data_IF_723369167205
#
_entry.id   IF_723369167205
#
_cell.length_a   1.000
_cell.length_b   1.000
_cell.length_c   1.000
_cell.angle_alpha   90.00
_cell.angle_beta   90.00
_cell.angle_gamma   90.00
#
_symmetry.space_group_name_H-M   'P 1'
#
loop_
_entity.id
_entity.type
_entity.pdbx_description
1 polymer ?
#
# COMPACT_ATOMS: atom_id res chain seq x y z
N UNK A 1 35.89 -35.73 1.79
CA UNK A 1 35.91 -34.93 0.32
C UNK A 1 33.80 -34.96 0.26
N UNK A 2 32.88 -34.14 0.48
CA UNK A 2 32.22 -33.90 0.99
C UNK A 2 31.57 -33.04 -0.16
N UNK A 3 30.92 -33.33 -0.74
CA UNK A 3 30.10 -32.41 -1.77
C UNK A 3 29.32 -31.52 -1.76
N UNK A 4 29.92 -29.98 -1.55
CA UNK A 4 28.80 -28.91 -1.66
C UNK A 4 27.26 -29.46 -3.06
N UNK A 5 26.40 -29.83 -2.45
CA UNK A 5 25.33 -29.91 -3.07
C UNK A 5 24.87 -29.01 -2.72
N UNK A 6 24.90 -27.86 -3.40
CA UNK A 6 23.99 -26.85 -4.37
C UNK A 6 22.56 -26.55 -3.36
N UNK A 7 22.70 -25.45 -2.97
CA UNK A 7 22.09 -24.53 -2.06
C UNK A 7 22.32 -23.72 -2.86
N UNK A 8 20.62 -23.50 -3.84
CA UNK A 8 20.49 -22.26 -4.96
C UNK A 8 19.47 -21.57 -3.87
N UNK A 9 20.07 -20.25 -4.02
CA UNK A 9 19.56 -19.08 -3.11
C UNK A 9 18.32 -18.69 -2.76
N UNK A 10 17.38 -18.33 -1.86
CA UNK A 10 16.37 -18.32 -1.32
C UNK A 10 15.23 -17.24 -2.41
N UNK A 11 16.04 -16.72 -3.11
CA UNK A 11 15.60 -15.86 -4.26
C UNK A 11 16.17 -16.25 -5.08
N UNK A 12 16.02 -17.20 -6.09
CA UNK A 12 16.70 -17.42 -7.13
C UNK A 12 16.70 -16.59 -8.18
N UNK A 13 17.77 -15.86 -8.44
CA UNK A 13 17.84 -14.77 -10.01
C UNK A 13 17.81 -16.11 -10.68
N UNK A 14 16.60 -16.26 -11.63
CA UNK A 14 16.29 -16.88 -12.61
C UNK A 14 17.61 -16.72 -13.41
N UNK A 15 18.35 -17.21 -13.93
CA UNK A 15 19.44 -17.42 -14.94
C UNK A 15 18.81 -17.69 -15.96
N UNK A 16 18.61 -16.32 -16.31
CA UNK A 16 17.95 -16.32 -17.61
C UNK A 16 19.17 -16.65 -18.52
N UNK A 17 18.93 -17.74 -19.93
CA UNK A 17 20.04 -18.43 -20.71
C UNK A 17 20.13 -16.93 -21.16
N UNK A 18 21.84 -17.35 -22.06
CA UNK A 18 22.34 -16.16 -22.72
C UNK A 18 21.76 -15.87 -24.06
N UNK A 19 21.12 -16.85 -24.69
CA UNK A 19 20.53 -16.44 -25.88
C UNK A 19 18.92 -17.22 -26.23
N UNK A 20 17.84 -16.48 -26.74
CA UNK A 20 16.78 -17.72 -26.47
C UNK A 20 15.75 -17.29 -25.52
N UNK A 21 14.78 -18.48 -25.45
CA UNK A 21 14.15 -18.55 -24.43
C UNK A 21 14.02 -19.55 -23.19
N UNK A 22 14.90 -20.52 -23.78
CA UNK A 22 15.38 -21.63 -23.32
C UNK A 22 16.19 -21.77 -22.17
N UNK A 23 15.99 -22.39 -20.86
CA UNK A 23 17.22 -22.80 -19.67
C UNK A 23 17.75 -24.30 -20.52
N UNK A 24 19.07 -24.30 -20.22
CA UNK A 24 19.88 -25.49 -20.12
C UNK A 24 18.74 -27.24 -20.17
N UNK A 25 17.73 -27.06 -19.42
CA UNK A 25 16.97 -28.11 -19.00
C UNK A 25 15.49 -27.49 -20.19
N UNK A 26 15.78 -26.91 -21.39
CA UNK A 26 14.56 -26.85 -21.97
C UNK A 26 13.32 -26.24 -21.54
N UNK A 27 13.56 -25.41 -20.60
CA UNK A 27 12.15 -24.88 -19.88
C UNK A 27 12.14 -23.34 -20.42
N UNK A 28 11.48 -22.45 -20.74
CA UNK A 28 11.18 -21.32 -21.29
C UNK A 28 11.59 -20.57 -19.84
N UNK A 29 12.40 -19.51 -19.67
CA UNK A 29 12.70 -18.54 -18.71
C UNK A 29 11.57 -17.79 -18.03
N UNK A 30 10.39 -17.44 -18.58
CA UNK A 30 9.14 -17.12 -18.22
C UNK A 30 7.99 -18.06 -17.74
N UNK A 31 8.69 -19.37 -17.49
CA UNK A 31 7.48 -20.42 -17.22
C UNK A 31 8.34 -20.50 -15.49
N UNK A 32 9.76 -19.87 -15.38
CA UNK A 32 10.35 -20.06 -13.90
C UNK A 32 9.82 -18.64 -13.00
N UNK A 33 9.48 -17.58 -13.59
CA UNK A 33 8.82 -16.29 -13.38
C UNK A 33 7.84 -16.50 -12.89
N UNK A 34 7.48 -16.22 -11.37
CA UNK A 34 6.41 -15.83 -10.93
C UNK A 34 5.34 -14.74 -11.05
N UNK A 35 7.00 -13.60 -10.95
CA UNK A 35 6.62 -12.64 -10.91
C UNK A 35 6.34 -12.02 -12.58
N UNK A 36 5.93 -10.59 -12.26
CA UNK A 36 6.00 -10.24 -13.79
C UNK A 36 7.22 -9.96 -14.35
N UNK A 37 7.15 -10.31 -15.81
CA UNK A 37 8.28 -10.04 -16.27
C UNK A 37 8.89 -8.30 -16.21
N UNK A 38 10.01 -8.28 -16.69
CA UNK A 38 10.57 -7.05 -17.10
C UNK A 38 10.53 -6.89 -18.71
N UNK A 39 10.16 -5.36 -19.01
CA UNK A 39 10.45 -5.10 -20.19
C UNK A 39 11.09 -5.84 -21.31
N UNK A 40 12.41 -5.86 -21.05
CA UNK A 40 13.47 -6.25 -22.21
C UNK A 40 13.36 -8.28 -21.93
N UNK A 41 12.41 -8.58 -21.16
CA UNK A 41 12.27 -10.26 -20.98
C UNK A 41 10.94 -10.25 -22.15
N UNK A 42 10.01 -9.56 -21.65
CA UNK A 42 8.97 -9.24 -23.28
C UNK A 42 9.10 -9.16 -24.17
N UNK A 43 10.07 -7.96 -24.76
CA UNK A 43 11.14 -7.98 -25.72
C UNK A 43 11.57 -9.36 -26.44
N UNK A 44 12.43 -10.03 -25.39
CA UNK A 44 13.06 -11.25 -25.83
C UNK A 44 11.86 -11.89 -26.09
N UNK A 45 10.85 -12.37 -25.22
CA UNK A 45 9.97 -13.33 -25.47
C UNK A 45 9.71 -13.22 -27.00
N UNK A 46 8.90 -12.00 -27.33
CA UNK A 46 8.35 -11.75 -28.81
C UNK A 46 9.66 -11.53 -29.57
N UNK A 47 11.17 -11.48 -29.80
CA UNK A 47 12.18 -11.50 -30.70
C UNK A 47 12.46 -13.52 -31.18
N UNK A 48 12.00 -14.02 -30.30
CA UNK A 48 12.07 -15.31 -30.53
C UNK A 48 10.51 -15.83 -30.71
N UNK A 49 9.57 -15.13 -31.22
CA UNK A 49 8.46 -15.65 -32.40
C UNK A 49 7.22 -15.60 -31.42
N UNK A 50 7.48 -15.66 -29.92
CA UNK A 50 6.55 -16.58 -29.22
C UNK A 50 5.66 -15.36 -28.65
N UNK A 51 3.94 -15.09 -29.44
CA UNK A 51 3.25 -14.40 -28.95
C UNK A 51 2.42 -14.57 -27.33
N UNK A 52 2.83 -14.00 -26.60
CA UNK A 52 1.70 -13.71 -24.86
C UNK A 52 0.93 -13.78 -25.13
N UNK A 53 -0.54 -14.90 -24.72
CA UNK A 53 -1.69 -14.29 -24.50
C UNK A 53 -2.53 -13.70 -23.81
N UNK A 54 -2.88 -12.68 -23.72
CA UNK A 54 -3.52 -11.80 -22.81
C UNK A 54 -4.62 -11.42 -22.79
N UNK A 55 -5.55 -11.36 -21.18
CA UNK A 55 -6.63 -11.79 -21.07
C UNK A 55 -7.23 -13.51 -20.34
N UNK A 56 -8.26 -13.04 -20.29
CA UNK A 56 -9.04 -14.87 -19.82
C UNK A 56 -8.50 -15.87 -20.30
N UNK A 57 -8.81 -17.05 -19.03
CA UNK A 57 -8.38 -18.19 -19.07
C UNK A 57 -9.07 -19.12 -20.15
N UNK A 58 -9.13 -19.80 -21.15
CA UNK A 58 -10.66 -20.50 -21.84
C UNK A 58 -10.42 -21.66 -20.85
N UNK A 59 -11.67 -22.49 -20.87
CA UNK A 59 -12.21 -23.43 -20.10
C UNK A 59 -10.65 -24.98 -20.53
N UNK A 60 -10.31 -25.17 -21.79
CA UNK A 60 -9.25 -26.30 -21.98
C UNK A 60 -8.18 -25.68 -21.38
N UNK A 61 -7.65 -24.25 -21.23
CA UNK A 61 -6.47 -23.65 -20.57
C UNK A 61 -7.02 -24.60 -18.91
N UNK A 62 -7.98 -24.11 -18.23
CA UNK A 62 -8.70 -24.44 -17.28
C UNK A 62 -8.40 -26.35 -16.85
N UNK A 63 -8.81 -26.56 -17.58
CA UNK A 63 -8.94 -28.62 -17.96
C UNK A 63 -7.35 -28.63 -17.97
N UNK A 64 -6.76 -28.42 -18.75
CA UNK A 64 -4.87 -28.57 -18.66
C UNK A 64 -4.50 -28.05 -17.54
N UNK A 65 -4.48 -26.89 -16.54
CA UNK A 65 -4.19 -27.03 -15.46
C UNK A 65 -4.46 -27.76 -14.15
N UNK A 66 -5.54 -28.20 -14.56
CA UNK A 66 -6.10 -29.13 -13.60
C UNK A 66 -5.20 -30.46 -13.40
N UNK A 67 -5.15 -30.86 -14.60
CA UNK A 67 -4.51 -32.35 -15.00
C UNK A 67 -2.69 -32.15 -14.69
N UNK A 68 -2.39 -30.85 -14.94
CA UNK A 68 -0.79 -30.57 -14.56
C UNK A 68 -0.78 -30.43 -13.39
N UNK A 69 -1.56 -29.89 -12.38
CA UNK A 69 -1.48 -30.21 -10.82
C UNK A 69 -1.69 -31.56 -10.17
N UNK A 70 -3.11 -32.33 -10.82
CA UNK A 70 -3.20 -33.47 -10.50
C UNK A 70 -1.84 -34.49 -10.41
N UNK A 71 -1.25 -34.33 -11.66
CA UNK A 71 -0.21 -34.88 -11.99
C UNK A 71 1.07 -34.54 -11.29
N UNK A 72 1.42 -33.10 -11.26
CA UNK A 72 2.44 -33.17 -10.01
C UNK A 72 2.40 -33.30 -8.84
N UNK A 73 0.96 -33.38 -7.97
CA UNK A 73 0.62 -33.42 -6.69
C UNK A 73 1.08 -35.13 -6.52
N UNK A 74 0.12 -36.08 -7.66
CA UNK A 74 0.25 -37.62 -7.46
C UNK A 74 2.37 -38.01 -7.40
N UNK A 75 2.93 -36.82 -8.55
CA UNK A 75 4.21 -37.40 -8.23
C UNK A 75 4.74 -37.17 -7.34
N UNK A 76 4.45 -35.80 -6.57
CA UNK A 76 5.56 -35.50 -5.50
C UNK A 76 4.83 -35.79 -4.05
N UNK A 77 4.04 -36.79 -4.04
CA UNK A 77 3.52 -37.02 -3.01
C UNK A 77 2.67 -35.61 -1.86
N UNK A 78 1.76 -34.79 -2.45
CA UNK A 78 1.31 -33.98 -2.34
C UNK A 78 -0.10 -34.32 -2.19
N UNK A 79 -0.82 -33.59 -1.58
CA UNK A 79 -2.49 -33.69 -1.53
C UNK A 79 -2.80 -32.81 -2.27
N UNK A 80 -3.99 -32.95 -3.09
CA UNK A 80 -4.78 -32.49 -4.23
C UNK A 80 -4.85 -30.87 -3.71
N UNK A 81 -5.49 -31.05 -2.26
CA UNK A 81 -6.29 -29.99 -1.42
C UNK A 81 -5.79 -28.36 -1.82
N UNK A 82 -3.60 -28.65 -2.01
CA UNK A 82 -3.14 -27.99 -1.44
C UNK A 82 -2.71 -27.26 -2.47
N UNK A 83 -3.46 -27.05 -3.92
CA UNK A 83 -3.32 -26.22 -4.85
C UNK A 83 -3.12 -24.62 -4.45
N UNK A 84 -4.27 -24.16 -3.68
CA UNK A 84 -4.39 -22.76 -3.61
C UNK A 84 -2.74 -22.58 -2.30
N UNK A 85 -2.59 -23.39 -1.59
CA UNK A 85 -1.27 -23.19 -0.99
C UNK A 85 0.33 -22.73 -1.67
N UNK A 86 -0.03 -23.80 -2.45
CA UNK A 86 0.88 -23.87 -3.84
C UNK A 86 1.71 -22.63 -4.42
N UNK A 87 0.42 -22.39 -5.14
CA UNK A 87 -0.09 -21.08 -5.46
C UNK A 87 0.07 -19.91 -4.99
N UNK A 88 0.15 -19.81 -3.84
CA UNK A 88 1.21 -18.85 -2.97
C UNK A 88 -0.41 -18.09 -2.17
N UNK A 89 -1.59 -18.88 -1.88
CA UNK A 89 -2.79 -18.39 -1.67
C UNK A 89 -2.65 -17.86 0.23
N UNK A 90 -2.01 -18.90 0.97
CA UNK A 90 -1.53 -18.27 2.40
C UNK A 90 -0.13 -17.95 3.13
N UNK A 91 0.07 -17.33 2.10
CA UNK A 91 1.81 -16.86 2.17
C UNK A 91 1.82 -15.77 3.22
N UNK A 92 0.77 -14.93 3.52
CA UNK A 92 0.80 -14.21 4.69
C UNK A 92 0.65 -15.07 5.71
N UNK A 93 -0.33 -15.89 5.63
CA UNK A 93 -0.92 -16.56 6.97
C UNK A 93 -0.14 -17.69 7.49
N UNK A 94 0.53 -18.12 6.70
CA UNK A 94 1.74 -19.21 6.98
C UNK A 94 3.30 -18.39 7.64
N UNK A 95 3.76 -19.13 8.29
CA UNK A 95 4.53 -18.62 9.31
C UNK A 95 6.31 -18.57 8.01
N UNK A 96 7.08 -17.77 8.19
CA UNK A 96 8.21 -17.53 7.67
C UNK A 96 9.09 -18.96 7.06
N UNK A 97 9.16 -19.82 8.07
CA UNK A 97 9.65 -20.83 7.78
C UNK A 97 9.11 -21.70 7.14
N UNK A 98 7.67 -22.07 7.23
CA UNK A 98 6.72 -23.40 6.46
C UNK A 98 7.23 -22.75 5.33
N UNK A 99 6.78 -21.14 4.86
CA UNK A 99 6.71 -20.55 3.11
C UNK A 99 8.11 -20.44 3.06
N UNK A 100 9.11 -20.47 3.56
CA UNK A 100 10.60 -20.75 3.08
C UNK A 100 10.22 -22.02 2.19
N UNK A 101 10.23 -23.23 3.43
CA UNK A 101 10.45 -24.89 3.39
C UNK A 101 9.54 -24.83 1.98
N UNK A 102 8.09 -24.26 2.07
CA UNK A 102 7.33 -24.95 0.86
C UNK A 102 8.16 -23.75 -0.59
N UNK A 103 8.11 -23.16 -0.39
CA UNK A 103 9.14 -22.02 -1.80
C UNK A 103 10.31 -23.26 -2.16
N UNK A 104 11.50 -23.79 -1.70
CA UNK A 104 12.41 -24.55 -1.33
C UNK A 104 11.94 -25.57 -2.28
N UNK A 105 10.93 -26.36 -1.75
CA UNK A 105 10.65 -27.69 -2.55
C UNK A 105 9.71 -27.31 -3.61
N UNK A 106 8.93 -26.50 -3.87
CA UNK A 106 8.47 -25.97 -4.71
C UNK A 106 9.56 -25.83 -6.47
N UNK A 107 10.54 -24.90 -5.86
CA UNK A 107 11.45 -24.39 -6.86
C UNK A 107 12.44 -26.35 -7.20
N UNK A 108 12.90 -26.97 -6.03
CA UNK A 108 13.47 -28.50 -6.23
C UNK A 108 12.77 -29.25 -7.36
N UNK A 109 11.45 -29.11 -6.66
CA UNK A 109 10.50 -30.20 -7.92
C UNK A 109 9.98 -29.38 -9.25
N UNK A 110 10.50 -28.31 -9.79
CA UNK A 110 9.96 -27.62 -10.89
C UNK A 110 8.54 -27.60 -10.85
N UNK A 111 7.93 -26.76 -10.11
CA UNK A 111 6.45 -26.89 -9.24
C UNK A 111 5.62 -25.87 -10.63
N UNK A 112 6.02 -24.58 -10.80
CA UNK A 112 5.71 -23.32 -12.09
C UNK A 112 5.94 -24.11 -13.40
N UNK A 113 7.21 -24.26 -13.55
CA UNK A 113 7.27 -25.13 -14.95
C UNK A 113 6.19 -26.61 -15.14
N UNK A 114 5.93 -26.99 -13.91
CA UNK A 114 5.08 -27.99 -14.50
C UNK A 114 3.59 -27.74 -14.79
N UNK A 115 3.33 -26.81 -13.88
CA UNK A 115 1.84 -25.83 -13.97
C UNK A 115 1.89 -25.54 -15.51
N UNK A 116 2.88 -24.93 -15.70
CA UNK A 116 3.23 -24.44 -16.91
C UNK A 116 3.02 -25.49 -18.63
N UNK A 117 2.89 -26.48 -18.15
CA UNK A 117 2.93 -27.90 -19.45
C UNK A 117 2.04 -27.40 -20.42
N UNK A 118 2.54 -27.46 -21.40
CA UNK A 118 1.55 -27.52 -22.48
C UNK A 118 0.97 -25.28 -22.77
N UNK A 119 0.81 -25.02 -21.79
CA UNK A 119 0.72 -23.44 -21.56
C UNK A 119 2.14 -22.54 -22.17
N UNK A 120 2.45 -22.94 -23.43
CA UNK A 120 3.58 -22.06 -23.72
C UNK A 120 3.79 -20.91 -24.30
N UNK A 121 2.07 -20.37 -24.44
CA UNK A 121 1.89 -18.67 -24.50
C UNK A 121 1.03 -18.02 -23.45
N UNK A 122 1.37 -18.85 -22.36
CA UNK A 122 1.21 -17.80 -20.81
C UNK A 122 2.34 -18.02 -19.99
N UNK A 123 2.43 -16.88 -19.40
CA UNK A 123 3.32 -17.23 -18.30
C UNK A 123 3.43 -17.83 -16.99
N UNK A 124 4.50 -17.59 -16.19
CA UNK A 124 4.48 -18.76 -14.89
C UNK A 124 3.77 -17.58 -14.08
N UNK A 125 3.87 -16.14 -13.91
CA UNK A 125 2.83 -15.35 -13.18
C UNK A 125 1.18 -15.43 -13.25
N UNK A 126 0.89 -15.43 -15.23
CA UNK A 126 -0.10 -15.72 -15.26
C UNK A 126 -0.95 -17.02 -14.91
N UNK A 127 -0.08 -18.37 -15.10
CA UNK A 127 -0.47 -19.72 -14.74
C UNK A 127 -0.92 -19.74 -13.00
N UNK A 128 0.03 -19.28 -12.49
CA UNK A 128 -0.19 -18.87 -11.07
C UNK A 128 -1.34 -18.37 -10.70
N UNK A 129 -1.62 -16.91 -10.92
CA UNK A 129 -2.56 -16.20 -10.88
C UNK A 129 -4.06 -16.97 -11.28
N UNK A 130 -3.74 -17.66 -11.87
CA UNK A 130 -5.22 -18.35 -12.48
C UNK A 130 -5.42 -19.40 -11.40
N UNK A 131 -4.44 -20.18 -11.08
CA UNK A 131 -4.63 -21.21 -9.79
C UNK A 131 -5.14 -20.46 -8.44
N UNK A 132 -4.41 -19.02 -7.89
CA UNK A 132 -4.91 -18.43 -7.00
C UNK A 132 -6.48 -18.43 -7.43
N UNK A 133 -7.13 -18.18 -8.39
CA UNK A 133 -8.77 -18.04 -8.59
C UNK A 133 -9.42 -19.49 -8.96
N UNK A 134 -8.95 -20.27 -9.38
CA UNK A 134 -9.41 -21.54 -9.63
C UNK A 134 -9.24 -22.45 -7.95
N UNK A 135 -8.38 -22.13 -7.43
CA UNK A 135 -8.16 -23.08 -6.41
C UNK A 135 -8.82 -22.56 -4.75
N UNK A 136 -9.08 -21.08 -4.98
CA UNK A 136 -9.52 -20.56 -4.07
C UNK A 136 -11.19 -21.62 -3.11
N UNK A 137 -10.66 -21.50 -1.97
CA UNK A 137 -11.34 -22.10 -1.13
C UNK A 137 -12.91 -21.62 -1.52
N UNK A 138 -13.11 -20.30 -1.63
CA UNK A 138 -14.61 -20.10 -1.99
C UNK A 138 -14.96 -20.28 -3.33
N UNK A 139 -14.16 -20.67 -4.17
CA UNK A 139 -14.82 -21.06 -5.75
C UNK A 139 -15.91 -22.24 -5.78
N UNK A 140 -15.64 -22.96 -4.86
CA UNK A 140 -16.42 -24.38 -5.05
C UNK A 140 -17.54 -24.17 -4.45
N UNK A 141 -17.89 -23.38 -3.60
CA UNK A 141 -18.98 -22.76 -2.29
C UNK A 141 -19.13 -21.97 -2.16
N UNK A 142 -19.41 -21.37 -3.32
CA UNK A 142 -20.26 -19.31 -3.05
C UNK A 142 -21.67 -20.33 -2.70
N UNK A 143 -21.93 -20.45 -1.52
CA UNK A 143 -23.50 -20.35 -0.99
C UNK A 143 -23.52 -18.79 -1.33
N UNK A 144 -25.34 -18.27 -1.57
CA UNK A 144 -25.35 -17.03 -1.21
C UNK A 144 -25.19 -16.09 -0.17
N UNK A 145 -25.09 -15.13 -0.35
CA UNK A 145 -24.49 -13.88 0.87
C UNK A 145 -25.60 -13.99 1.90
N UNK A 146 -25.51 -14.09 3.09
CA UNK A 146 -27.05 -14.48 3.89
C UNK A 146 -26.67 -13.19 4.88
N UNK A 147 -27.58 -13.52 5.94
CA UNK A 147 -27.62 -12.89 7.49
C UNK A 147 -25.98 -12.87 7.93
N UNK A 148 -25.91 -14.44 8.07
CA UNK A 148 -25.17 -15.21 9.44
C UNK A 148 -24.08 -15.21 8.62
N UNK A 149 -23.62 -14.63 7.35
CA UNK A 149 -22.31 -14.59 7.30
C UNK A 149 -22.11 -12.87 7.03
N UNK A 150 -22.86 -12.45 6.84
CA UNK A 150 -22.80 -10.99 7.19
C UNK A 150 -22.37 -10.48 8.87
N UNK A 151 -22.48 -11.27 9.45
CA UNK A 151 -22.41 -11.11 10.76
C UNK A 151 -20.95 -11.83 11.27
N UNK A 152 -20.53 -12.71 10.25
CA UNK A 152 -19.23 -13.62 10.56
C UNK A 152 -18.01 -12.69 9.77
N UNK A 153 -18.64 -12.01 8.68
CA UNK A 153 -17.78 -10.79 8.33
C UNK A 153 -17.17 -9.62 8.86
N UNK A 154 -18.64 -8.96 9.31
CA UNK A 154 -18.60 -7.58 10.38
C UNK A 154 -17.99 -8.51 11.66
N UNK A 155 -17.85 -9.32 12.48
CA UNK A 155 -16.97 -9.84 13.50
C UNK A 155 -15.75 -10.06 12.53
N UNK A 156 -15.27 -10.14 11.78
CA UNK A 156 -13.82 -10.96 11.50
C UNK A 156 -13.42 -9.09 10.89
N UNK A 157 -13.57 -8.55 10.50
CA UNK A 157 -13.67 -6.81 9.95
C UNK A 157 -13.24 -6.15 11.15
N UNK A 158 -14.35 -6.32 12.40
CA UNK A 158 -14.03 -5.55 13.54
C UNK A 158 -13.07 -6.31 14.26
N UNK A 159 -12.71 -7.28 14.19
CA UNK A 159 -11.37 -7.71 14.75
C UNK A 159 -9.99 -7.65 13.46
N UNK A 160 -9.67 -6.49 12.88
CA UNK A 160 -8.89 -5.90 12.15
C UNK A 160 -8.13 -7.30 11.37
N UNK A 161 -8.60 -7.89 10.71
CA UNK A 161 -8.89 -9.11 9.94
C UNK A 161 -8.47 -8.24 8.29
N UNK A 162 -7.07 -8.97 7.68
CA UNK A 162 -7.18 -7.83 6.22
C UNK A 162 -7.95 -8.77 5.37
N UNK A 163 -8.35 -7.85 4.32
CA UNK A 163 -9.37 -8.42 3.27
C UNK A 163 -9.16 -9.83 3.12
N UNK A 164 -7.92 -10.03 2.79
CA UNK A 164 -7.70 -11.23 2.04
C UNK A 164 -7.99 -12.80 3.36
N UNK A 165 -7.24 -12.33 4.62
CA UNK A 165 -7.58 -13.11 5.36
C UNK A 165 -9.25 -13.21 5.51
N UNK A 166 -10.26 -12.20 5.79
CA UNK A 166 -11.58 -12.06 5.56
C UNK A 166 -11.57 -13.26 4.72
N UNK A 167 -11.12 -13.22 3.32
CA UNK A 167 -11.81 -13.93 2.19
C UNK A 167 -11.33 -15.60 2.33
N UNK A 168 -10.33 -15.96 2.93
CA UNK A 168 -9.74 -17.34 3.17
C UNK A 168 -10.60 -18.00 4.35
N UNK A 169 -10.82 -17.20 5.39
CA UNK A 169 -12.08 -17.62 6.62
C UNK A 169 -13.35 -17.99 6.41
N UNK A 170 -13.77 -16.76 4.92
CA UNK A 170 -15.45 -17.26 5.02
C UNK A 170 -15.43 -17.53 3.83
N UNK A 171 -14.77 -18.40 3.02
CA UNK A 171 -14.49 -18.66 1.64
C UNK A 171 -15.30 -17.59 1.04
N UNK A 172 -14.88 -16.94 0.71
CA UNK A 172 -15.23 -15.68 -0.41
C UNK A 172 -14.06 -15.31 -1.25
N UNK A 173 -14.79 -14.60 -2.37
CA UNK A 173 -13.43 -14.06 -3.15
C UNK A 173 -12.84 -12.82 -2.58
N UNK A 174 -11.82 -12.55 -2.38
CA UNK A 174 -11.56 -11.28 -2.05
C UNK A 174 -12.11 -9.81 -2.74
N UNK A 175 -12.98 -9.93 -3.67
CA UNK A 175 -13.30 -8.69 -4.66
C UNK A 175 -14.71 -8.94 -4.26
N UNK A 176 -15.17 -9.82 -3.76
CA UNK A 176 -16.38 -9.64 -3.03
C UNK A 176 -16.26 -9.46 -1.75
N UNK A 177 -15.53 -9.63 -1.03
CA UNK A 177 -14.91 -8.93 0.72
C UNK A 177 -14.31 -7.40 0.53
N UNK A 178 -13.67 -7.33 -0.60
CA UNK A 178 -13.72 -6.07 -0.56
C UNK A 178 -14.71 -4.80 -0.78
N UNK A 179 -15.55 -5.35 -1.99
CA UNK A 179 -16.91 -4.77 -2.34
C UNK A 179 -17.84 -4.65 -0.69
N UNK A 180 -17.79 -5.76 -0.15
CA UNK A 180 -18.55 -5.40 1.35
C UNK A 180 -17.80 -4.73 2.28
N UNK A 181 -16.66 -4.83 2.27
CA UNK A 181 -15.85 -3.55 2.90
C UNK A 181 -16.20 -2.22 2.51
N UNK A 182 -16.71 -1.62 1.21
CA UNK A 182 -16.88 -0.96 0.92
C UNK A 182 -18.63 -0.82 1.68
N UNK A 183 -19.01 -1.55 1.22
CA UNK A 183 -20.58 -1.15 1.65
C UNK A 183 -20.75 -1.15 2.92
N UNK A 184 -20.01 -1.98 4.21
CA UNK A 184 -19.87 -1.65 5.61
C UNK A 184 -19.40 -0.24 6.12
N UNK A 185 -18.06 -0.22 4.99
CA UNK A 185 -18.08 1.40 5.38
C UNK A 185 -18.74 2.47 4.97
N UNK A 186 -19.82 2.34 4.40
CA UNK A 186 -20.77 3.25 3.75
C UNK A 186 -22.18 2.98 4.84
N UNK A 187 -22.27 1.73 5.54
CA UNK A 187 -23.45 1.47 6.23
C UNK A 187 -22.65 2.15 8.47
N UNK A 188 -21.42 1.95 8.63
CA UNK A 188 -20.93 2.02 9.66
C UNK A 188 -20.03 3.05 9.89
N UNK A 189 -19.72 3.95 8.55
CA UNK A 189 -19.33 4.99 8.80
C UNK A 189 -20.37 5.82 9.42
N UNK A 190 -21.38 5.82 10.37
CA UNK A 190 -22.25 6.80 10.88
C UNK A 190 -21.79 7.89 9.49
N UNK A 191 -23.26 8.81 8.86
CA UNK A 191 -22.99 10.05 8.78
C UNK A 191 -22.84 10.81 9.42
N UNK A 192 -21.66 11.31 9.70
CA UNK A 192 -21.34 11.83 11.01
C UNK A 192 -21.58 12.69 11.37
N UNK A 193 -22.55 12.61 12.07
CA UNK A 193 -23.97 13.70 11.97
C UNK A 193 -23.84 14.75 10.72
N UNK A 194 -23.53 14.12 9.46
CA UNK A 194 -23.41 14.82 8.51
C UNK A 194 -24.11 16.35 8.00
N UNK A 195 -24.96 15.69 8.40
CA UNK A 195 -26.35 16.91 8.45
C UNK A 195 -26.46 17.66 9.60
N UNK A 196 -25.20 18.13 10.39
CA UNK A 196 -24.98 18.96 10.82
C UNK A 196 -23.96 19.58 10.41
N UNK A 197 -22.96 19.52 9.43
CA UNK A 197 -22.20 20.29 8.75
C UNK A 197 -22.20 21.27 8.58
N UNK A 198 -22.87 22.14 8.74
CA UNK A 198 -22.74 24.11 9.02
C UNK A 198 -21.10 24.54 9.30
N UNK A 199 -20.30 23.40 9.59
CA UNK A 199 -19.13 23.58 9.48
C UNK A 199 -18.62 24.08 8.36
N UNK A 200 -17.67 25.33 8.16
CA UNK A 200 -16.75 25.15 7.20
C UNK A 200 -15.46 24.36 7.37
N UNK A 201 -15.70 24.42 5.86
CA UNK A 201 -14.18 23.22 5.06
C UNK A 201 -12.92 24.04 6.16
N UNK A 202 -12.09 22.99 6.62
CA UNK A 202 -10.92 23.34 6.99
C UNK A 202 -9.77 23.98 5.41
N UNK A 203 -8.66 24.15 5.86
CA UNK A 203 -7.93 25.20 4.51
C UNK A 203 -7.53 23.60 4.08
N UNK A 204 -6.92 22.47 5.02
CA UNK A 204 -6.32 21.48 4.26
C UNK A 204 -7.35 20.70 3.52
N UNK A 205 -8.92 20.85 4.32
CA UNK A 205 -9.56 20.09 2.99
C UNK A 205 -10.17 20.71 1.76
N UNK A 206 -10.18 21.76 1.86
CA UNK A 206 -9.99 22.90 0.54
C UNK A 206 -8.99 22.96 0.08
N UNK A 207 -8.24 23.33 -0.11
CA UNK A 207 -6.83 22.88 -0.72
C UNK A 207 -6.97 21.29 -1.60
N UNK A 208 -7.13 20.00 -0.97
CA UNK A 208 -7.40 19.24 -1.53
C UNK A 208 -8.23 18.64 -2.42
N UNK A 209 -10.02 19.39 -2.13
CA UNK A 209 -10.82 19.41 -2.93
C UNK A 209 -10.13 20.60 -4.34
N UNK A 210 -9.62 21.48 -3.94
CA UNK A 210 -9.18 22.41 -5.05
C UNK A 210 -8.32 21.72 -5.88
N UNK A 211 -7.12 21.33 -5.64
CA UNK A 211 -6.01 20.21 -6.29
C UNK A 211 -6.84 19.29 -6.64
N UNK A 212 -7.59 18.29 -6.28
CA UNK A 212 -8.35 17.02 -7.22
C UNK A 212 -8.89 17.90 -8.36
N UNK A 213 -10.14 19.17 -8.33
CA UNK A 213 -10.65 19.25 -9.47
C UNK A 213 -8.83 19.89 -10.13
N UNK A 214 -8.93 20.89 -10.08
CA UNK A 214 -6.98 21.14 -10.77
C UNK A 214 -6.68 20.43 -11.69
N UNK A 215 -6.44 19.28 -11.14
CA UNK A 215 -5.67 18.55 -11.36
C UNK A 215 -6.26 17.12 -12.71
N UNK A 216 -7.60 17.41 -12.55
CA UNK A 216 -8.52 16.87 -13.27
C UNK A 216 -8.86 18.04 -14.71
N UNK A 217 -8.78 19.40 -14.47
CA UNK A 217 -8.74 20.24 -15.45
C UNK A 217 -7.43 20.30 -16.11
N UNK A 218 -6.51 19.55 -16.16
CA UNK A 218 -5.47 19.72 -16.96
C UNK A 218 -5.48 18.87 -18.50
N UNK A 219 -5.51 19.36 -19.33
CA UNK A 219 -5.52 19.04 -20.75
C UNK A 219 -5.95 17.44 -21.10
N UNK A 220 -4.46 16.86 -20.27
CA UNK A 220 -3.76 15.54 -20.27
C UNK A 220 -4.95 14.55 -19.40
N UNK A 221 -6.09 14.79 -18.48
CA UNK A 221 -6.58 14.14 -17.64
C UNK A 221 -8.24 14.90 -18.04
N UNK A 222 -8.65 15.55 -18.16
CA UNK A 222 -9.90 16.30 -18.39
C UNK A 222 -10.50 14.81 -19.54
N UNK A 223 -11.74 14.61 -19.13
CA UNK A 223 -12.48 13.68 -19.49
C UNK A 223 -13.08 14.62 -20.75
N UNK A 224 -13.28 14.49 -22.55
CA UNK A 224 -13.94 15.20 -23.22
C UNK A 224 -15.08 15.47 -23.41
N UNK A 225 -16.28 15.00 -22.18
CA UNK A 225 -17.23 15.42 -22.09
C UNK A 225 -17.40 16.44 -21.24
N UNK A 226 -16.71 16.70 -20.28
CA UNK A 226 -16.48 17.89 -19.42
C UNK A 226 -15.91 19.08 -19.73
N UNK A 227 -14.80 18.43 -21.41
CA UNK A 227 -14.18 19.65 -21.72
C UNK A 227 -14.95 20.36 -23.17
N UNK A 228 -15.96 19.93 -23.28
CA UNK A 228 -17.26 20.80 -24.24
C UNK A 228 -18.16 21.20 -23.46
N UNK A 229 -18.09 21.55 -22.01
CA UNK A 229 -18.69 21.94 -21.24
C UNK A 229 -18.25 23.63 -20.70
N UNK A 230 -16.67 23.14 -20.16
CA UNK A 230 -15.81 24.40 -20.18
C UNK A 230 -15.94 25.47 -21.30
N UNK A 231 -15.64 26.86 -20.29
CA UNK A 231 -15.73 27.61 -21.64
C UNK A 231 -13.79 27.47 -22.11
N UNK A 232 -14.56 28.24 -24.00
CA UNK A 232 -13.11 28.22 -24.43
C UNK A 232 -12.05 29.18 -24.28
N UNK A 233 -11.02 28.48 -23.28
CA UNK A 233 -9.63 28.87 -23.05
C UNK A 233 -8.43 27.76 -22.85
N UNK A 234 -7.29 28.37 -23.13
CA UNK A 234 -6.10 27.35 -23.29
C UNK A 234 -6.03 26.62 -21.60
N UNK A 235 -5.92 27.15 -20.78
CA UNK A 235 -6.61 26.25 -19.19
C UNK A 235 -7.27 26.83 -18.52
N UNK A 236 -8.24 26.05 -17.77
CA UNK A 236 -8.93 26.12 -17.05
C UNK A 236 -8.78 26.18 -15.27
N UNK A 237 -9.02 26.67 -14.64
CA UNK A 237 -9.24 26.91 -13.06
C UNK A 237 -10.53 26.38 -12.37
N UNK A 238 -10.25 26.10 -11.34
CA UNK A 238 -11.73 25.48 -9.99
C UNK A 238 -12.71 26.91 -10.21
N UNK A 239 -12.72 27.82 -10.16
CA UNK A 239 -13.56 28.73 -10.56
C UNK A 239 -14.56 28.75 -11.79
N UNK A 240 -13.51 28.04 -12.67
CA UNK A 240 -13.78 27.99 -14.42
C UNK A 240 -15.03 26.69 -14.40
N UNK A 241 -14.62 25.79 -13.42
CA UNK A 241 -15.51 24.34 -13.27
C UNK A 241 -16.76 24.78 -12.53
N UNK A 242 -16.42 25.97 -11.55
CA UNK A 242 -17.41 26.64 -10.68
C UNK A 242 -18.80 27.17 -11.36
N UNK A 243 -18.35 27.47 -12.62
CA UNK A 243 -19.04 28.35 -13.17
C UNK A 243 -19.72 28.07 -14.22
N UNK A 244 -19.99 26.45 -14.12
CA UNK A 244 -20.40 25.71 -14.87
C UNK A 244 -22.14 25.56 -14.92
N UNK A 245 -23.06 25.80 -15.95
CA UNK A 245 -24.37 25.83 -14.74
C UNK A 245 -24.57 24.67 -14.60
N UNK A 246 -24.66 23.47 -15.09
CA UNK A 246 -24.81 22.26 -14.75
C UNK A 246 -23.99 21.79 -13.91
N UNK A 247 -23.82 21.77 -12.46
CA UNK A 247 -22.99 20.95 -11.81
C UNK A 247 -23.05 19.97 -11.41
N UNK A 248 -24.14 19.29 -11.39
CA UNK A 248 -24.27 17.97 -10.85
C UNK A 248 -23.74 17.33 -12.39
N UNK A 249 -24.12 17.58 -13.61
CA UNK A 249 -23.73 16.88 -14.33
C UNK A 249 -21.81 16.94 -15.14
N UNK A 250 -21.53 18.23 -14.25
CA UNK A 250 -19.98 18.42 -14.31
C UNK A 250 -19.12 17.88 -13.50
N UNK A 251 -20.01 17.29 -12.15
CA UNK A 251 -19.51 16.59 -10.94
C UNK A 251 -19.56 15.22 -11.36
N UNK A 252 -20.04 14.84 -12.45
CA UNK A 252 -20.42 13.18 -12.84
C UNK A 252 -19.11 12.60 -13.36
N UNK A 253 -18.48 13.64 -14.06
CA UNK A 253 -17.37 13.44 -14.83
C UNK A 253 -16.12 12.97 -14.16
N UNK A 254 -15.86 13.73 -13.02
CA UNK A 254 -15.06 13.55 -12.00
C UNK A 254 -15.05 12.32 -11.17
N UNK A 255 -13.97 11.62 -10.86
CA UNK A 255 -13.27 10.60 -9.99
C UNK A 255 -13.52 10.65 -8.83
N UNK A 256 -14.23 10.95 -8.32
CA UNK A 256 -14.52 11.91 -6.75
C UNK A 256 -14.52 10.41 -5.74
N UNK A 257 -14.32 9.00 -6.07
CA UNK A 257 -13.78 7.83 -5.04
C UNK A 257 -12.39 7.87 -4.89
N UNK A 258 -11.52 8.24 -5.76
CA UNK A 258 -10.61 8.42 -5.61
C UNK A 258 -9.66 9.45 -4.40
N UNK A 259 -10.87 10.11 -4.03
CA UNK A 259 -10.73 11.10 -2.67
C UNK A 259 -11.45 11.09 -1.52
N UNK A 260 -11.99 9.76 -1.18
CA UNK A 260 -12.74 8.87 0.26
C UNK A 260 -11.61 8.46 0.47
N UNK A 261 -10.81 7.74 0.14
CA UNK A 261 -9.44 7.68 0.94
C UNK A 261 -8.50 8.59 1.39
N UNK A 262 -8.61 9.81 0.58
CA UNK A 262 -7.68 11.25 1.18
C UNK A 262 -8.62 11.68 2.33
N UNK A 263 -9.63 12.22 2.14
CA UNK A 263 -10.21 12.65 3.42
C UNK A 263 -11.37 12.17 3.97
N UNK A 264 -11.28 10.64 4.06
CA UNK A 264 -11.90 9.44 4.83
C UNK A 264 -13.57 10.44 5.25
N UNK A 265 -14.18 10.40 3.71
CA UNK A 265 -15.17 11.01 3.56
C UNK A 265 -15.98 10.03 2.44
N UNK A 266 -17.21 9.75 2.65
CA UNK A 266 -18.13 9.35 1.40
C UNK A 266 -18.39 10.05 -0.13
N UNK A 267 -18.11 9.65 -0.98
CA UNK A 267 -18.36 10.37 -2.16
C UNK A 267 -19.56 11.36 -2.22
N UNK A 268 -20.56 11.33 -2.03
CA UNK A 268 -21.73 11.87 -1.40
C UNK A 268 -21.51 13.05 -0.51
N UNK A 269 -20.87 13.23 0.33
CA UNK A 269 -20.63 14.01 1.62
C UNK A 269 -19.51 15.05 0.38
N UNK A 270 -18.39 14.56 -0.15
CA UNK A 270 -17.14 14.84 -0.73
C UNK A 270 -17.67 16.25 -1.71
N UNK A 271 -18.71 15.50 -2.54
CA UNK A 271 -19.75 15.99 -3.62
C UNK A 271 -20.64 17.52 -2.90
N UNK A 272 -21.29 17.04 -1.43
CA UNK A 272 -21.78 18.16 -0.74
C UNK A 272 -21.17 19.32 -0.73
N UNK A 273 -19.66 19.09 0.13
CA UNK A 273 -18.85 19.92 0.31
C UNK A 273 -18.05 20.72 -0.33
N UNK A 274 -17.95 20.06 -2.12
CA UNK A 274 -17.85 21.20 -3.33
C UNK A 274 -18.91 21.96 -3.23
N UNK A 275 -20.09 21.33 -3.92
CA UNK A 275 -21.16 22.78 -4.04
C UNK A 275 -21.37 23.96 -2.73
N UNK A 276 -21.00 23.60 -1.57
CA UNK A 276 -20.84 24.86 -0.91
C UNK A 276 -19.17 25.08 -1.23
N UNK A 277 -18.36 24.66 -1.56
CA UNK A 277 -17.02 25.77 -2.63
C UNK A 277 -17.55 26.24 -3.90
N UNK A 278 -18.29 25.37 -4.71
CA UNK A 278 -19.23 26.58 -6.06
C UNK A 278 -19.82 27.15 -5.58
N UNK A 279 -20.53 27.11 -4.55
CA UNK A 279 -21.63 28.92 -3.86
C UNK A 279 -20.39 29.98 -3.66
N UNK A 280 -19.19 29.30 -2.78
CA UNK A 280 -17.91 30.44 -2.12
C UNK A 280 -17.07 31.33 -3.98
N UNK A 281 -16.92 30.05 -4.83
CA UNK A 281 -16.01 30.62 -5.40
C UNK A 281 -17.29 31.31 -6.76
N UNK A 282 -18.42 31.30 -6.88
CA UNK A 282 -19.04 31.95 -7.67
C UNK A 282 -19.45 33.47 -7.01
N UNK A 283 -19.33 33.51 -5.79
CA UNK A 283 -19.59 34.87 -4.47
C UNK A 283 -18.43 35.75 -5.01
N UNK A 284 -17.14 34.92 -4.79
CA UNK A 284 -15.63 35.47 -5.25
C UNK A 284 -15.45 35.88 -6.63
N UNK A 285 -16.14 35.05 -7.49
CA UNK A 285 -15.94 35.16 -9.19
C UNK A 285 -16.51 36.90 -8.94
N UNK A 286 -18.24 37.19 -8.94
CA UNK A 286 -18.72 38.26 -9.06
C UNK A 286 -18.24 39.18 -8.06
N UNK A 287 -17.27 39.30 -7.09
CA UNK A 287 -16.30 40.22 -6.37
C UNK A 287 -14.85 41.04 -7.03
N UNK A 288 -15.02 39.77 -7.68
CA UNK A 288 -14.06 40.34 -8.94
C UNK A 288 -14.13 40.41 -10.29
N UNK A 289 -15.57 41.08 -10.20
CA UNK A 289 -16.21 41.06 -11.59
C UNK A 289 -15.92 39.86 -12.75
N UNK A 290 -16.18 38.77 -12.47
CA UNK A 290 -15.72 37.79 -13.45
C UNK A 290 -14.28 37.18 -13.40
N UNK A 291 -13.31 38.03 -12.98
CA UNK A 291 -12.02 37.34 -13.07
C UNK A 291 -11.87 35.98 -12.30
N UNK A 292 -12.32 34.48 -13.03
CA UNK A 292 -11.87 33.48 -12.16
C UNK A 292 -10.27 32.96 -11.67
N UNK A 293 -9.72 33.50 -12.24
CA UNK A 293 -8.04 33.61 -11.76
C UNK A 293 -7.90 34.12 -10.27
N UNK A 294 -8.96 35.57 -9.90
CA UNK A 294 -8.27 36.13 -8.78
C UNK A 294 -9.31 35.40 -7.68
N UNK A 295 -10.61 34.88 -8.51
CA UNK A 295 -11.35 34.50 -7.42
C UNK A 295 -10.55 33.07 -7.09
N UNK A 296 -10.36 32.23 -7.82
CA UNK A 296 -9.62 31.03 -7.42
C UNK A 296 -8.53 31.32 -6.30
N UNK A 297 -8.00 32.13 -6.83
CA UNK A 297 -6.21 32.55 -6.08
C UNK A 297 -6.82 32.99 -4.30
N UNK A 298 -7.96 33.85 -3.99
CA UNK A 298 -8.55 34.32 -3.14
C UNK A 298 -9.01 33.66 -2.00
N UNK A 299 -9.65 32.46 -2.99
CA UNK A 299 -10.28 31.38 -2.43
C UNK A 299 -9.60 29.66 -1.63
N UNK A 300 -8.41 29.40 -2.77
CA UNK A 300 -7.17 28.49 -2.47
C UNK A 300 -6.26 28.57 -1.15
N UNK A 301 -6.42 27.86 -0.11
CA UNK A 301 -5.67 27.90 0.78
C UNK A 301 -4.38 27.54 0.51
N UNK A 302 -3.67 28.32 0.35
CA UNK A 302 -1.66 28.04 -0.08
C UNK A 302 -1.25 27.03 1.68
N UNK A 303 -1.12 26.51 1.46
CA UNK A 303 -0.80 25.66 3.17
C UNK A 303 0.52 24.76 2.32
N UNK A 304 1.26 25.13 3.32
CA UNK A 304 2.53 24.58 2.75
C UNK A 304 2.70 23.41 3.00
N UNK A 305 3.42 22.12 2.32
CA UNK A 305 3.12 20.83 2.42
C UNK A 305 4.45 20.60 3.89
N UNK A 306 4.56 19.59 5.05
CA UNK A 306 5.18 19.59 6.13
C UNK A 306 6.52 19.16 5.92
N UNK A 307 7.21 20.06 6.26
CA UNK A 307 8.85 20.64 6.44
C UNK A 307 9.76 19.20 7.12
N UNK A 308 10.51 19.20 7.07
CA UNK A 308 11.74 17.89 7.13
C UNK A 308 11.47 18.54 8.84
N UNK A 309 12.04 19.55 9.60
CA UNK A 309 11.98 19.86 10.84
C UNK A 309 10.69 19.88 11.80
N UNK A 310 9.52 19.82 11.04
CA UNK A 310 8.24 19.70 11.21
C UNK A 310 8.10 18.43 11.94
N UNK A 311 8.13 17.25 10.56
CA UNK A 311 7.77 16.26 10.33
C UNK A 311 8.77 15.14 11.44
N UNK A 312 10.19 15.81 11.64
CA UNK A 312 11.24 15.03 12.79
C UNK A 312 10.38 15.64 13.78
N UNK A 313 10.22 16.52 14.22
CA UNK A 313 9.51 17.40 15.82
C UNK A 313 8.10 16.11 15.75
N UNK A 314 7.39 15.85 14.95
CA UNK A 314 6.32 14.88 15.28
C UNK A 314 6.30 13.33 15.55
N UNK A 315 7.68 13.08 14.66
CA UNK A 315 8.35 11.86 15.18
C UNK A 315 8.70 11.56 16.43
N UNK A 316 8.80 12.57 17.10
CA UNK A 316 9.64 12.37 18.39
C UNK A 316 8.05 12.11 19.33
N UNK A 317 7.11 13.01 19.16
CA UNK A 317 5.74 13.07 19.52
C UNK A 317 5.47 11.48 19.73
N UNK A 318 5.25 10.67 18.75
CA UNK A 318 5.49 9.45 18.59
C UNK A 318 6.22 8.15 19.19
N UNK A 319 7.27 8.71 19.79
CA UNK A 319 8.29 7.80 20.35
C UNK A 319 7.80 8.09 21.80
N UNK A 320 6.99 9.13 22.31
CA UNK A 320 6.36 9.52 23.82
C UNK A 320 5.38 8.22 24.19
N UNK A 321 5.09 7.22 23.05
CA UNK A 321 3.53 6.77 23.25
C UNK A 321 4.37 4.98 23.27
N UNK A 322 5.88 4.78 22.91
CA UNK A 322 6.39 3.71 22.87
C UNK A 322 5.55 2.70 21.90
N UNK A 323 4.62 2.92 20.93
CA UNK A 323 3.93 1.98 20.05
C UNK A 323 5.10 0.96 19.40
N UNK A 324 4.77 -0.18 19.82
CA UNK A 324 5.01 -1.71 19.48
C UNK A 324 4.73 -1.64 17.80
N UNK A 325 3.74 -0.96 17.34
CA UNK A 325 3.04 -1.58 16.17
C UNK A 325 2.48 -0.10 15.80
N UNK A 326 2.97 0.03 14.61
CA UNK A 326 1.94 2.02 13.66
C UNK A 326 0.30 1.84 14.36
N UNK A 327 -0.30 0.38 14.51
CA UNK A 327 -1.90 0.40 14.70
C UNK A 327 -1.99 0.33 16.35
N UNK A 328 -1.19 0.90 16.94
CA UNK A 328 -0.97 0.94 18.60
C UNK A 328 -1.05 2.27 19.05
N UNK A 329 -0.67 3.58 17.71
CA UNK A 329 -0.48 5.04 18.18
C UNK A 329 -1.93 4.77 17.99
N UNK A 330 -2.40 5.93 19.75
CA UNK A 330 -3.66 6.41 20.26
C UNK A 330 -3.34 7.83 19.12
N UNK A 331 -4.44 7.76 18.46
CA UNK A 331 -4.47 9.61 17.64
C UNK A 331 -5.18 11.14 18.28
N UNK A 332 -5.96 10.48 19.37
CA UNK A 332 -6.75 11.14 19.88
C UNK A 332 -5.08 12.17 21.03
N UNK A 333 -4.37 10.95 21.58
CA UNK A 333 -3.24 11.62 22.69
C UNK A 333 -2.46 12.17 21.22
N UNK A 334 -2.50 12.10 20.32
CA UNK A 334 -1.21 12.86 19.30
C UNK A 334 -1.54 13.63 18.79
N UNK A 335 -2.70 14.04 18.59
CA UNK A 335 -3.65 15.27 18.53
C UNK A 335 -3.43 16.40 18.99
N UNK A 336 -4.03 16.04 20.32
CA UNK A 336 -3.66 17.21 21.70
C UNK A 336 -2.12 17.23 21.81
N UNK A 337 -1.75 16.35 21.73
CA UNK A 337 0.53 16.49 22.00
C UNK A 337 0.30 17.53 20.40
N UNK A 338 0.13 17.42 19.28
CA UNK A 338 0.49 17.92 18.57
C UNK A 338 -0.01 19.93 18.36
N UNK A 339 -0.91 19.84 18.84
CA UNK A 339 -1.84 21.34 19.39
C UNK A 339 -0.76 21.69 20.58
N UNK A 340 -0.44 21.28 20.96
CA UNK A 340 0.26 21.83 22.55
C UNK A 340 1.65 22.08 22.39
N UNK A 341 2.21 21.22 21.04
CA UNK A 341 3.31 21.63 20.64
C UNK A 341 3.58 22.85 19.35
N UNK A 342 2.02 22.99 18.68
CA UNK A 342 1.43 24.05 17.83
C UNK A 342 2.38 23.85 16.61
N UNK A 343 2.40 22.01 16.43
CA UNK A 343 2.51 21.26 15.26
C UNK A 343 1.67 21.35 14.03
N UNK A 344 1.31 22.93 14.13
CA UNK A 344 -0.36 22.70 12.84
C UNK A 344 0.10 23.53 11.49
N UNK A 345 -0.83 24.03 10.62
CA UNK A 345 -0.80 24.74 9.84
C UNK A 345 -0.14 24.82 8.25
N UNK A 346 -0.04 23.18 8.36
CA UNK A 346 0.86 22.40 6.75
C UNK A 346 -0.40 21.54 6.43
N UNK A 347 -0.14 21.25 4.82
CA UNK A 347 -1.53 20.76 4.10
C UNK A 347 -1.73 18.87 4.50
N UNK A 348 -2.77 18.64 5.40
CA UNK A 348 -2.96 17.18 6.20
C UNK A 348 -3.64 16.39 5.20
N UNK A 349 -4.01 16.84 3.77
CA UNK A 349 -4.82 16.22 2.82
C UNK A 349 -6.31 15.90 3.64
N UNK A 350 -6.56 17.19 4.05
CA UNK A 350 -7.86 17.30 4.88
C UNK A 350 -7.83 16.43 6.25
N UNK A 351 -7.50 15.59 6.02
CA UNK A 351 -7.44 14.57 7.94
C UNK A 351 -6.83 15.56 9.14
N UNK A 352 -7.52 15.46 10.17
CA UNK A 352 -6.92 15.66 11.22
C UNK A 352 -4.68 15.58 11.35
N UNK A 353 -3.96 16.52 12.09
CA UNK A 353 -2.88 15.86 12.07
C UNK A 353 -2.33 15.19 12.32
N UNK A 354 -2.83 14.67 13.48
CA UNK A 354 -2.57 12.88 13.84
C UNK A 354 -2.41 12.13 13.25
N UNK A 355 -3.46 12.04 12.32
CA UNK A 355 -4.18 10.82 11.33
C UNK A 355 -3.24 11.29 10.01
N UNK A 356 -3.42 12.40 9.11
CA UNK A 356 -2.27 12.40 8.77
C UNK A 356 -0.78 12.34 8.87
N UNK A 357 -0.05 12.56 9.94
CA UNK A 357 0.93 11.96 10.24
C UNK A 357 1.07 10.14 10.87
N UNK A 358 0.25 9.87 11.08
CA UNK A 358 0.67 8.50 11.11
C UNK A 358 0.35 7.61 9.75
N UNK A 359 -0.33 7.94 8.80
CA UNK A 359 -0.45 7.64 7.44
C UNK A 359 0.74 7.69 6.83
N UNK A 360 1.56 9.00 6.95
CA UNK A 360 2.55 9.31 6.56
C UNK A 360 3.79 8.31 7.08
N UNK A 361 3.96 8.24 9.00
CA UNK A 361 5.01 7.48 9.25
C UNK A 361 4.68 5.73 8.75
N UNK A 362 3.72 5.63 8.42
CA UNK A 362 2.95 3.92 7.68
C UNK A 362 3.77 3.85 6.73
N UNK A 363 3.28 4.82 5.87
CA UNK A 363 4.48 4.91 4.18
C UNK A 363 5.84 5.00 4.34
N UNK A 364 6.37 5.69 4.69
CA UNK A 364 7.43 5.68 5.22
C UNK A 364 8.57 4.09 5.69
N UNK A 365 8.05 3.54 6.47
CA UNK A 365 8.46 2.59 7.31
C UNK A 365 8.27 0.98 6.35
N UNK A 366 6.79 1.49 5.84
CA UNK A 366 6.60 0.41 4.51
C UNK A 366 7.65 0.88 3.45
N UNK A 367 8.30 1.49 3.27
CA UNK A 367 8.85 1.90 2.04
C UNK A 367 10.78 2.08 2.36
N UNK A 368 10.72 2.02 3.83
CA UNK A 368 12.44 1.62 4.00
C UNK A 368 12.35 -0.14 4.63
N UNK A 369 11.43 -0.19 5.04
CA UNK A 369 12.02 -2.23 4.71
C UNK A 369 11.41 -3.05 3.81
N UNK A 370 11.12 -2.19 2.56
CA UNK A 370 11.17 -2.56 1.03
C UNK A 370 12.65 -2.30 0.45
N UNK A 371 13.39 -1.04 1.03
CA UNK A 371 14.59 -0.61 0.67
C UNK A 371 15.65 -1.75 1.25
N UNK A 372 15.30 -1.87 2.54
CA UNK A 372 16.71 -2.32 3.30
C UNK A 372 16.09 -4.10 3.61
N UNK A 373 15.30 -4.14 3.17
CA UNK A 373 14.58 -6.07 3.16
C UNK A 373 15.11 -6.68 5.04
N UNK A 374 14.80 -5.24 5.71
CA UNK A 374 15.27 -5.96 6.97
C UNK A 374 13.43 -5.74 7.92
N UNK A 375 13.18 -6.98 8.44
CA UNK A 375 11.77 -7.17 9.17
C UNK A 375 12.24 -7.17 10.64
N UNK A 376 12.96 -7.11 11.47
CA UNK A 376 12.55 -7.32 12.47
C UNK A 376 12.81 -6.03 13.73
N UNK A 377 12.44 -4.62 13.00
CA UNK A 377 12.18 -3.56 14.02
C UNK A 377 10.79 -3.16 14.19
N UNK A 378 10.91 -3.09 15.01
CA UNK A 378 9.66 -2.32 15.44
C UNK A 378 9.28 -1.36 15.22
N UNK A 379 7.90 -0.16 15.95
CA UNK A 379 7.75 0.72 15.36
C UNK A 379 8.81 2.02 15.57
N UNK A 380 9.03 1.79 17.00
CA UNK A 380 9.92 2.89 17.81
C UNK A 380 10.82 2.63 17.19
N UNK A 381 11.62 1.57 17.06
CA UNK A 381 13.11 1.37 15.97
C UNK A 381 13.36 1.92 14.48
N UNK A 382 12.00 1.82 13.77
CA UNK A 382 12.02 2.39 12.77
C UNK A 382 11.57 4.04 12.96
N UNK A 383 10.94 4.18 13.57
CA UNK A 383 10.74 5.93 14.30
C UNK A 383 12.18 6.81 14.23
N UNK A 384 13.04 5.79 15.43
CA UNK A 384 14.50 6.14 15.45
C UNK A 384 15.39 6.57 14.25
N UNK A 385 15.09 5.32 13.48
CA UNK A 385 16.02 5.31 12.05
C UNK A 385 15.33 6.40 11.17
N UNK A 386 13.91 6.34 11.11
CA UNK A 386 13.74 8.15 10.46
C UNK A 386 13.87 8.97 10.96
N UNK A 387 14.35 9.61 11.95
CA UNK A 387 14.44 10.74 13.11
C UNK A 387 15.97 10.62 12.49
N UNK A 388 17.09 9.70 12.60
CA UNK A 388 18.51 10.07 12.25
C UNK A 388 18.60 9.95 10.70
N UNK A 389 17.84 9.69 9.81
CA UNK A 389 17.67 10.21 8.74
C UNK A 389 17.51 11.11 8.09
N UNK A 390 16.60 11.50 8.85
CA UNK A 390 16.09 13.07 8.86
C UNK A 390 16.79 14.28 9.18
N UNK A 391 17.68 13.94 10.08
CA UNK A 391 19.09 14.75 10.48
C UNK A 391 20.03 15.17 10.00
N UNK A 392 20.19 14.71 8.89
CA UNK A 392 21.12 14.49 7.61
C UNK A 392 20.45 15.67 6.49
N UNK A 393 19.16 16.01 6.52
CA UNK A 393 18.35 16.33 5.62
C UNK A 393 18.38 18.20 6.52
N UNK A 394 18.42 18.95 5.56
CA UNK A 394 17.97 20.83 5.86
C UNK A 394 16.51 20.38 6.23
N UNK A 395 16.05 21.16 7.78
CA UNK A 395 14.88 21.20 8.17
C UNK A 395 13.85 22.21 7.51
N UNK A 396 14.30 22.82 6.78
CA UNK A 396 13.35 23.81 6.14
C UNK A 396 12.60 22.96 5.25
N UNK A 397 13.41 21.82 4.61
CA UNK A 397 13.02 21.75 2.99
C UNK A 397 11.78 20.62 3.32
N UNK A 398 10.86 21.36 2.40
CA UNK A 398 9.37 20.58 2.21
C UNK A 398 8.98 19.71 0.93
N UNK A 399 9.62 19.86 0.45
CA UNK A 399 9.55 18.40 -0.89
C UNK A 399 10.37 17.06 -0.83
N UNK A 400 10.63 17.03 0.47
CA UNK A 400 11.51 16.15 0.74
C UNK A 400 10.85 14.66 0.66
N UNK A 401 9.26 14.55 0.73
CA UNK A 401 8.48 13.17 1.16
C UNK A 401 8.97 12.84 -0.47
N UNK A 402 8.99 12.93 -1.34
CA UNK A 402 8.80 12.36 -3.08
C UNK A 402 10.58 12.03 -2.93
N UNK A 403 11.26 12.61 -2.81
CA UNK A 403 12.60 11.75 -2.64
C UNK A 403 12.79 10.34 -1.69
N UNK A 404 11.99 10.47 -1.15
CA UNK A 404 12.06 9.16 -0.09
C UNK A 404 11.81 7.81 -0.81
N UNK A 405 11.01 8.56 -1.85
CA UNK A 405 10.36 7.39 -2.82
C UNK A 405 11.54 6.28 -3.59
N UNK A 406 13.03 7.61 -3.60
CA UNK A 406 14.25 7.09 -3.97
C UNK A 406 15.69 6.99 -3.10
N UNK A 407 14.89 6.67 -1.78
CA UNK A 407 15.79 6.08 -0.83
C UNK A 407 16.67 5.40 -1.40
N UNK A 408 18.27 6.44 -1.39
CA UNK A 408 19.59 5.53 -1.78
C UNK A 408 20.04 3.99 -0.72
N UNK A 409 19.40 3.43 -1.52
CA UNK A 409 19.62 1.91 -0.67
C UNK A 409 20.83 2.09 0.43
N UNK A 410 21.70 2.74 -0.22
CA UNK A 410 23.37 2.71 0.48
C UNK A 410 23.30 3.84 1.76
N UNK A 411 21.90 5.17 1.86
CA UNK A 411 22.45 5.82 2.54
C UNK A 411 21.00 5.14 4.04
N UNK A 412 20.14 4.57 3.09
CA UNK A 412 19.64 3.62 4.19
C UNK A 412 20.14 2.75 5.22
N UNK A 413 21.21 2.15 4.25
CA UNK A 413 21.10 0.79 5.08
C UNK A 413 22.71 1.49 6.16
N UNK A 414 23.34 2.32 6.01
CA UNK A 414 24.41 3.05 6.24
C UNK A 414 23.94 3.70 7.44
N UNK A 415 22.71 4.33 7.20
CA UNK A 415 21.64 4.52 8.51
C UNK A 415 20.88 3.54 9.54
N UNK A 416 20.27 2.84 9.27
CA UNK A 416 19.95 1.35 9.91
C UNK A 416 21.47 0.99 10.35
N UNK A 417 22.30 0.76 9.63
CA UNK A 417 23.74 -0.01 10.20
C UNK A 417 24.42 0.58 11.53
N UNK A 418 24.25 1.80 11.19
CA UNK A 418 24.82 3.08 12.44
C UNK A 418 23.77 2.69 13.61
N UNK A 419 22.01 2.84 13.47
CA UNK A 419 21.31 2.35 14.41
C UNK A 419 21.63 1.21 15.06
N UNK A 420 21.92 0.16 14.53
CA UNK A 420 22.58 -1.04 14.69
C UNK A 420 23.32 -1.22 16.05
N UNK A 421 24.39 -0.37 15.35
CA UNK A 421 25.88 -0.40 16.32
C UNK A 421 25.30 0.49 17.17
N UNK A 422 24.61 1.30 17.28
CA UNK A 422 24.43 2.23 18.49
C UNK A 422 23.45 1.46 19.26
N UNK A 423 22.18 0.75 19.04
CA UNK A 423 21.51 -0.07 19.99
C UNK A 423 22.54 -0.94 20.24
N UNK A 424 23.73 -1.68 19.60
CA UNK A 424 24.62 -3.14 20.32
C UNK A 424 25.59 -2.36 21.61
N UNK A 425 25.71 -1.06 21.61
CA UNK A 425 26.68 -0.08 22.23
C UNK A 425 26.06 -0.30 23.35
N UNK A 426 24.63 0.53 22.94
CA UNK A 426 23.79 0.96 24.35
C UNK A 426 23.36 -0.94 25.32
N UNK A 427 23.52 -1.89 24.76
CA UNK A 427 22.97 -3.09 25.28
C UNK A 427 24.14 -3.36 26.08
N UNK A 428 25.01 -3.35 25.34
CA UNK A 428 26.47 -3.73 25.86
C UNK A 428 27.05 -2.58 26.99
N UNK A 429 26.75 -1.42 26.88
CA UNK A 429 26.38 -0.46 27.97
C UNK A 429 26.34 -1.04 29.55
N UNK A 430 24.78 -1.40 29.14
CA UNK A 430 23.80 -1.58 29.61
C UNK A 430 23.70 -3.02 30.82
N UNK A 431 24.35 -4.12 30.26
CA UNK A 431 24.60 -6.06 30.36
C UNK A 431 26.14 -5.24 31.40
N UNK A 432 26.98 -4.01 31.19
CA UNK A 432 28.08 -3.92 31.95
C UNK A 432 27.61 -3.42 32.79
N UNK A 433 27.01 -2.66 33.12
CA UNK A 433 25.98 -1.63 34.29
C UNK A 433 25.57 -2.92 34.99
N UNK A 434 24.56 -3.60 34.30
CA UNK A 434 24.01 -4.62 35.16
C UNK A 434 24.83 -5.63 35.96
N UNK A 435 26.18 -6.25 35.16
CA UNK A 435 27.00 -7.22 35.51
C UNK A 435 27.72 -6.49 36.97
N UNK A 436 28.21 -4.62 37.01
CA UNK A 436 28.51 -4.25 37.67
C UNK A 436 28.01 -4.15 39.05
N UNK A 437 26.35 -3.81 38.71
CA UNK A 437 26.15 -3.41 40.31
C UNK A 437 25.67 -5.39 40.05
N UNK A 438 24.96 -6.47 40.21
CA UNK A 438 25.30 -7.38 40.28
C UNK A 438 26.60 -7.90 41.20
N UNK A 439 27.71 -7.92 40.85
CA UNK A 439 29.43 -7.66 41.02
C UNK A 439 28.98 -6.84 42.42
N UNK A 440 28.38 -5.83 42.01
CA UNK A 440 28.38 -4.98 43.53
C UNK A 440 27.70 -5.91 44.94
N UNK A 441 26.90 -6.18 44.05
CA UNK A 441 25.77 -6.65 45.33
C UNK A 441 26.32 -8.09 46.16
N UNK A 442 27.24 -8.63 45.19
CA UNK A 442 28.00 -10.06 45.83
C UNK A 442 28.99 -9.63 46.78
N UNK A 443 29.74 -9.21 46.11
CA UNK A 443 30.51 -8.39 47.36
C UNK A 443 30.38 -7.72 48.58
N UNK A 444 29.38 -7.25 48.58
CA UNK A 444 28.37 -7.12 49.95
C UNK A 444 28.16 -8.12 50.52
N UNK A 445 27.85 -8.62 49.98
CA UNK A 445 26.82 -10.21 50.53
C UNK A 445 28.53 -10.99 51.59
N UNK A 446 29.42 -10.70 50.60
CA UNK A 446 31.16 -11.65 51.04
C UNK A 446 31.77 -10.45 52.20
N UNK A 447 30.96 -9.78 52.13
CA UNK A 447 32.04 -8.57 53.34
C UNK A 447 31.07 -8.26 54.57
N UNK A 448 29.60 -9.28 54.60
CA UNK A 448 29.21 -9.28 55.82
C UNK A 448 28.96 -10.51 56.19
#
# INVERSE_FOLDING_TARGET
MSSDEGCRPLRGKVLLPASGVLTEDGIPFYHLIRYALKPIHLQRVKQCGIELKIGQFSNEENNLLERNWERYAAANNVDCSRAYEFAGGYSREMDADERTNLLVFQNKTNFVPAMCEGLNDRTGRQVISRMLIMYHPGEKNRLEWNNELEEQFEKLYAEGCSSRAISIRLQRSKAEIDYRINLLRRRTEKPCDFDDYDTELTDSARQVLYGFVTKWLLPRNCPSELEEMLPEKETWNVADFALLQDQEKAISYLPWLSLTWKMLRPVPVIKKLWLKEVDRLRATCERFNGDTEKATDACMPKLPLISVGEYRRALSLFLEQKPMFPSRIDIEQLQRRIEEENLVGYCTNGLIEGEFLKRMLCGHIVNFRHATRTMNFNCVDWITVLIEYLTHLDGSLRKWHYSMKKCREREVRKVTFTVILMKRKCLIKFAMEKMRQETIAILKELLE
#
